data_IF_657699298114
#
_entry.id   IF_657699298114
#
_cell.length_a   1.000
_cell.length_b   1.000
_cell.length_c   1.000
_cell.angle_alpha   90.00
_cell.angle_beta   90.00
_cell.angle_gamma   90.00
#
_symmetry.space_group_name_H-M   'P 1'
#
loop_
_entity.id
_entity.type
_entity.pdbx_description
1 polymer ?
#
# COMPACT_ATOMS: atom_id res chain seq x y z
N UNK A 1 4.99 15.55 -9.50
CA UNK A 1 4.44 15.64 -8.43
C UNK A 1 3.81 17.23 -8.24
N UNK A 2 3.02 17.08 -7.80
CA UNK A 2 2.40 18.44 -7.08
C UNK A 2 3.08 19.19 -6.06
N UNK A 3 2.74 20.43 -5.20
CA UNK A 3 3.06 20.61 -3.89
C UNK A 3 1.98 20.01 -3.07
N UNK A 4 2.39 19.91 -2.07
CA UNK A 4 1.58 19.19 -1.13
C UNK A 4 1.76 20.02 0.58
N UNK A 5 0.69 19.45 1.70
CA UNK A 5 0.98 19.79 2.71
C UNK A 5 1.47 18.01 3.35
N UNK A 6 2.21 18.48 4.36
CA UNK A 6 2.32 17.41 5.03
C UNK A 6 1.95 17.51 6.49
N UNK A 7 1.46 16.52 7.48
CA UNK A 7 1.35 16.37 8.51
C UNK A 7 1.77 15.49 9.13
N UNK A 8 1.54 15.21 10.51
CA UNK A 8 2.20 13.97 11.31
C UNK A 8 0.97 13.60 12.28
N UNK A 9 1.06 12.27 12.24
CA UNK A 9 -0.13 12.40 13.44
C UNK A 9 0.29 11.27 14.50
N UNK A 10 0.14 11.40 16.13
CA UNK A 10 0.70 11.03 17.20
C UNK A 10 0.06 10.19 17.53
N UNK A 11 -1.20 9.81 17.23
CA UNK A 11 -2.43 9.13 17.12
C UNK A 11 -3.78 8.72 16.16
N UNK A 12 -4.37 7.82 16.45
CA UNK A 12 -4.96 6.96 15.66
C UNK A 12 -6.31 7.87 15.02
N UNK A 13 -6.72 8.80 15.92
CA UNK A 13 -7.71 9.83 16.26
C UNK A 13 -7.81 10.83 15.94
N UNK A 14 -5.99 11.45 15.29
CA UNK A 14 -5.42 12.74 15.16
C UNK A 14 -5.35 12.44 14.01
N UNK A 15 -4.57 11.35 12.99
CA UNK A 15 -4.86 10.77 11.82
C UNK A 15 -6.24 10.70 10.93
N UNK A 16 -7.48 10.12 11.73
CA UNK A 16 -8.54 10.31 10.84
C UNK A 16 -8.79 11.69 10.77
N UNK A 17 -8.68 12.65 12.04
CA UNK A 17 -9.44 13.90 12.42
C UNK A 17 -8.21 14.96 10.55
N UNK A 18 -7.10 14.30 10.85
CA UNK A 18 -6.34 15.22 9.45
C UNK A 18 -6.41 14.64 8.18
N UNK A 19 -6.67 13.18 7.76
CA UNK A 19 -7.18 12.80 6.46
C UNK A 19 -8.71 13.30 6.01
N UNK A 20 -8.99 13.99 7.00
CA UNK A 20 -10.78 14.71 6.79
C UNK A 20 -10.54 16.12 6.44
N UNK A 21 -9.73 16.69 6.71
CA UNK A 21 -9.81 18.16 7.15
C UNK A 21 -9.43 18.78 5.56
N UNK A 22 -8.99 18.17 4.42
CA UNK A 22 -8.61 17.79 3.29
C UNK A 22 -9.17 17.36 2.05
N UNK A 23 -9.96 17.42 1.12
CA UNK A 23 -9.96 16.70 -0.04
C UNK A 23 -8.92 15.87 -0.20
N UNK A 24 -8.56 14.43 -0.91
CA UNK A 24 -7.05 13.90 -1.58
C UNK A 24 -5.99 13.81 -1.17
N UNK A 25 -6.26 14.08 0.18
CA UNK A 25 -5.17 13.92 1.49
C UNK A 25 -4.95 12.22 1.49
N UNK A 26 -3.88 12.08 1.88
CA UNK A 26 -3.29 10.24 1.83
C UNK A 26 -3.00 9.82 2.62
N UNK A 27 -3.03 8.78 3.98
CA UNK A 27 -2.09 8.60 4.54
C UNK A 27 -0.64 8.10 4.16
N UNK A 28 0.32 8.66 4.53
CA UNK A 28 1.64 8.01 4.25
C UNK A 28 2.61 6.55 5.42
N UNK A 29 2.51 5.36 5.16
CA UNK A 29 3.40 4.66 5.69
C UNK A 29 4.67 3.92 5.22
N UNK A 30 5.53 3.19 4.50
CA UNK A 30 6.65 3.62 4.04
C UNK A 30 6.82 3.92 2.60
N UNK A 31 5.66 4.34 2.22
CA UNK A 31 5.87 5.31 0.71
C UNK A 31 5.85 4.63 -0.18
N UNK A 32 6.31 3.39 -0.57
CA UNK A 32 7.22 2.44 -1.74
C UNK A 32 6.28 1.92 -2.75
N UNK A 33 5.06 2.45 -2.74
CA UNK A 33 4.10 2.37 -3.75
C UNK A 33 3.39 3.51 -3.96
N UNK A 34 2.87 4.32 -3.03
CA UNK A 34 2.06 6.08 -2.96
C UNK A 34 3.46 6.53 -3.88
N UNK A 35 4.35 7.08 -3.61
CA UNK A 35 5.67 7.88 -4.08
C UNK A 35 5.87 7.25 -5.51
N UNK A 36 5.87 6.39 -5.58
CA UNK A 36 5.71 5.81 -6.94
C UNK A 36 4.89 6.51 -8.01
N UNK A 37 3.38 5.98 -7.36
CA UNK A 37 2.55 6.67 -8.22
C UNK A 37 1.92 7.86 -8.76
N UNK A 38 2.72 8.31 -7.52
CA UNK A 38 3.04 10.08 -7.29
C UNK A 38 3.41 10.87 -8.88
N UNK A 39 5.39 10.09 -8.47
CA UNK A 39 6.08 10.42 -9.65
C UNK A 39 5.59 10.00 -11.24
N UNK A 40 4.64 8.65 -11.12
CA UNK A 40 4.05 8.95 -12.36
C UNK A 40 3.11 9.73 -12.53
N UNK A 41 2.83 10.56 -12.29
CA UNK A 41 1.66 11.09 -12.24
C UNK A 41 0.40 10.49 -12.09
N UNK A 42 0.04 9.55 -10.97
CA UNK A 42 -0.97 8.68 -11.21
C UNK A 42 -2.18 9.38 -10.34
N UNK A 43 -1.49 9.79 -8.96
CA UNK A 43 -1.99 10.13 -7.82
C UNK A 43 -1.56 11.26 -7.81
N UNK A 44 -1.97 12.59 -7.51
CA UNK A 44 -1.88 13.93 -6.94
C UNK A 44 -2.40 14.33 -5.51
N UNK A 45 -1.91 13.91 -4.81
CA UNK A 45 -2.52 14.12 -3.04
C UNK A 45 -2.80 15.63 -2.90
N UNK A 46 -3.16 16.24 -2.29
CA UNK A 46 -3.31 17.76 -1.91
C UNK A 46 -2.66 17.48 -0.16
N UNK A 47 -2.47 16.18 0.33
CA UNK A 47 -1.48 16.52 1.56
C UNK A 47 -1.47 15.15 1.75
N UNK A 48 -0.67 15.11 2.75
CA UNK A 48 -0.13 13.40 3.29
C UNK A 48 -0.16 13.74 4.62
N UNK A 49 -0.48 12.50 5.26
CA UNK A 49 -0.52 12.15 7.09
C UNK A 49 0.38 11.01 6.91
N UNK A 50 1.10 11.61 7.87
CA UNK A 50 2.36 10.74 8.12
C UNK A 50 2.17 9.56 9.49
N UNK A 51 1.97 8.53 9.51
CA UNK A 51 1.38 7.83 10.56
C UNK A 51 2.74 6.68 10.84
N UNK A 52 4.06 6.95 10.71
CA UNK A 52 4.87 6.15 11.26
C UNK A 52 5.19 6.38 12.60
N UNK A 53 4.69 7.55 13.34
CA UNK A 53 4.40 7.96 14.77
C UNK A 53 3.65 7.21 15.16
N UNK A 54 2.67 6.81 14.87
CA UNK A 54 1.62 6.61 15.97
C UNK A 54 2.01 5.17 16.56
N UNK A 55 1.78 5.43 18.05
CA UNK A 55 2.36 4.25 19.05
C UNK A 55 1.01 3.02 18.51
N UNK A 56 1.41 1.47 18.78
CA UNK A 56 0.11 0.34 19.00
C UNK A 56 -0.06 0.27 17.46
N UNK A 57 0.53 1.11 16.17
CA UNK A 57 0.64 0.38 14.91
C UNK A 57 1.80 -0.26 14.46
N UNK A 58 2.73 -0.52 14.97
CA UNK A 58 4.07 -1.18 14.63
C UNK A 58 4.54 -2.10 15.95
N UNK A 59 3.49 -2.87 15.78
CA UNK A 59 3.80 -4.41 16.80
C UNK A 59 2.82 -5.60 16.35
N UNK A 60 3.45 -6.39 16.61
CA UNK A 60 2.81 -7.80 16.49
C UNK A 60 2.29 -8.52 18.41
N UNK A 61 1.17 -9.13 17.99
CA UNK A 61 0.26 -9.34 19.40
C UNK A 61 -0.42 -10.50 19.64
N UNK A 62 0.16 -11.67 20.20
CA UNK A 62 -0.62 -13.08 20.12
C UNK A 62 -2.19 -12.59 21.02
N UNK A 63 -3.37 -12.97 20.20
CA UNK A 63 -4.55 -12.85 20.78
C UNK A 63 -4.78 -13.89 21.51
N UNK A 64 -5.92 -13.44 23.06
CA UNK A 64 -6.28 -14.73 23.78
C UNK A 64 -6.98 -15.85 22.82
N UNK A 65 -7.63 -15.80 21.60
CA UNK A 65 -8.18 -16.90 20.96
C UNK A 65 -7.24 -17.61 20.03
N UNK A 66 -5.44 -17.28 20.50
CA UNK A 66 -4.80 -17.97 20.04
C UNK A 66 -4.19 -17.09 18.26
N UNK A 67 -5.11 -16.30 17.62
CA UNK A 67 -4.41 -15.82 16.63
C UNK A 67 -3.59 -14.36 16.74
N UNK A 68 -2.71 -13.92 15.83
CA UNK A 68 -2.29 -12.75 16.23
C UNK A 68 -2.70 -11.23 15.11
N UNK A 69 -2.66 -10.66 15.85
CA UNK A 69 -2.85 -9.66 15.48
C UNK A 69 -1.37 -8.44 15.03
N UNK A 70 -1.23 -8.20 13.33
CA UNK A 70 -0.49 -7.70 12.79
C UNK A 70 -0.70 -6.14 13.00
N UNK A 71 -0.10 -5.35 13.62
CA UNK A 71 0.00 -3.83 13.22
C UNK A 71 0.39 -3.29 11.98
N UNK A 72 -0.37 -2.16 11.56
CA UNK A 72 -0.67 -2.27 10.17
C UNK A 72 0.66 -1.04 9.57
N UNK A 73 1.52 -0.89 10.55
CA UNK A 73 2.71 -0.20 10.26
C UNK A 73 3.62 -0.56 10.45
N UNK A 74 3.57 -2.01 10.96
CA UNK A 74 4.75 -2.88 11.54
C UNK A 74 5.43 -3.21 9.82
N UNK A 75 6.57 -3.61 9.47
CA UNK A 75 7.60 -3.79 8.35
C UNK A 75 7.46 -5.05 7.61
N UNK A 76 7.28 -4.99 6.70
CA UNK A 76 7.00 -6.19 5.96
C UNK A 76 8.49 -7.26 6.58
N UNK A 77 9.68 -6.49 6.50
CA UNK A 77 10.74 -7.32 7.00
C UNK A 77 10.82 -8.00 7.96
N UNK A 78 10.13 -7.01 8.78
CA UNK A 78 10.20 -7.18 10.80
C UNK A 78 9.21 -8.19 10.71
N UNK A 79 7.91 -8.13 10.58
CA UNK A 79 6.94 -9.29 9.78
C UNK A 79 7.30 -10.27 9.59
N UNK A 80 8.13 -10.03 8.24
CA UNK A 80 8.67 -11.79 7.77
C UNK A 80 9.13 -12.82 8.50
N UNK A 81 10.47 -11.89 9.76
CA UNK A 81 11.58 -12.45 10.49
C UNK A 81 10.46 -12.61 11.56
N UNK A 82 9.66 -12.23 12.26
CA UNK A 82 9.29 -11.89 13.86
C UNK A 82 8.83 -13.77 14.19
N UNK A 83 9.46 -13.91 15.08
CA UNK A 83 9.64 -15.20 15.67
C UNK A 83 8.00 -15.90 15.15
N UNK A 84 7.26 -15.50 15.56
CA UNK A 84 6.01 -16.03 15.86
C UNK A 84 5.43 -15.90 14.62
N UNK A 85 5.75 -15.47 13.80
CA UNK A 85 5.07 -15.30 12.46
C UNK A 85 5.98 -16.59 11.68
N UNK A 86 7.36 -16.29 11.58
CA UNK A 86 7.86 -17.75 11.36
C UNK A 86 7.63 -19.13 11.83
N UNK A 87 7.34 -19.15 13.04
CA UNK A 87 6.85 -20.44 13.33
C UNK A 87 5.29 -20.77 13.40
N UNK A 88 4.40 -19.98 13.40
CA UNK A 88 2.96 -20.26 13.54
C UNK A 88 2.27 -20.01 12.23
N UNK A 89 2.67 -19.15 11.33
CA UNK A 89 2.37 -18.84 9.72
C UNK A 89 3.61 -18.42 8.47
N UNK A 90 4.24 -19.33 8.53
CA UNK A 90 5.50 -19.79 7.66
C UNK A 90 5.34 -19.12 6.56
N UNK A 91 4.19 -19.64 5.83
CA UNK A 91 3.06 -19.20 4.45
C UNK A 91 3.53 -17.70 4.34
N UNK A 92 3.31 -16.97 5.62
CA UNK A 92 2.87 -15.59 5.20
C UNK A 92 4.46 -14.84 5.17
N UNK A 93 5.39 -15.21 6.05
CA UNK A 93 6.97 -14.88 6.18
C UNK A 93 7.39 -15.28 4.85
N UNK A 94 6.71 -16.72 3.88
CA UNK A 94 7.44 -16.63 3.04
C UNK A 94 7.03 -15.63 1.90
N UNK A 95 5.99 -15.40 1.80
CA UNK A 95 5.34 -14.64 0.43
C UNK A 95 5.76 -13.75 0.71
N UNK A 96 5.62 -13.23 2.05
CA UNK A 96 6.53 -11.57 2.00
C UNK A 96 8.36 -11.60 1.94
N UNK A 97 8.17 -12.37 1.79
CA UNK A 97 9.97 -12.92 1.43
C UNK A 97 10.50 -13.20 0.42
N UNK A 98 9.04 -13.87 -0.62
CA UNK A 98 9.20 -14.05 -2.06
C UNK A 98 9.25 -12.73 -2.96
N UNK A 99 8.48 -11.69 -1.92
CA UNK A 99 8.05 -10.46 -2.93
C UNK A 99 9.48 -8.95 -2.60
N UNK A 100 9.39 -8.01 -3.69
CA UNK A 100 9.94 -7.21 -4.09
C UNK A 100 12.00 -7.17 -3.52
N UNK A 101 12.36 -6.32 -2.68
CA UNK A 101 13.72 -6.24 -2.76
C UNK A 101 13.82 -5.85 -1.34
N UNK A 102 15.10 -6.16 -0.28
CA UNK A 102 15.48 -6.29 1.16
C UNK A 102 14.82 -4.79 0.94
N UNK A 103 15.14 -3.60 0.63
CA UNK A 103 15.29 -2.19 1.07
C UNK A 103 13.98 -1.90 1.10
N UNK A 104 12.91 -2.76 -0.22
CA UNK A 104 11.40 -1.93 -0.07
C UNK A 104 11.01 -2.91 0.67
N UNK A 105 11.16 -4.08 1.27
CA UNK A 105 10.52 -4.68 2.84
C UNK A 105 11.27 -4.12 3.94
N UNK A 106 11.95 -3.35 3.86
CA UNK A 106 12.34 -2.82 5.81
C UNK A 106 11.34 -1.21 5.13
N UNK A 107 11.17 -0.82 4.04
CA UNK A 107 10.49 0.47 3.97
C UNK A 107 8.93 0.13 4.04
N UNK A 108 8.51 -0.62 3.48
CA UNK A 108 7.22 -1.27 3.30
C UNK A 108 6.14 -1.91 4.64
N UNK A 109 5.38 -1.22 4.67
CA UNK A 109 4.54 -1.81 5.99
C UNK A 109 3.23 -2.71 5.79
N UNK A 110 2.47 -3.53 6.49
CA UNK A 110 1.50 -4.29 6.40
C UNK A 110 0.66 -3.87 6.02
N UNK A 111 0.02 -2.86 6.33
CA UNK A 111 -1.31 -1.94 5.44
C UNK A 111 -0.55 -1.23 4.13
N UNK A 112 0.28 -1.07 4.03
CA UNK A 112 0.94 -0.50 2.81
C UNK A 112 0.61 -1.26 1.77
N UNK A 113 1.29 -3.28 2.50
CA UNK A 113 1.85 -3.63 1.31
C UNK A 113 0.13 -3.78 0.58
N UNK A 114 -0.72 -4.29 1.67
CA UNK A 114 -2.40 -4.86 1.40
C UNK A 114 -2.91 -3.95 0.27
N UNK A 115 -2.96 -2.44 0.49
CA UNK A 115 -3.66 -1.30 -0.42
C UNK A 115 -2.57 -0.87 -1.74
N UNK A 116 -1.37 -1.70 -1.91
CA UNK A 116 -0.61 -1.66 -3.20
C UNK A 116 -1.23 -1.69 -4.42
N UNK A 117 -1.32 -0.67 -5.23
CA UNK A 117 -1.71 -0.97 -6.85
C UNK A 117 -1.38 -1.85 -7.97
N UNK A 118 -2.16 -2.00 -8.89
CA UNK A 118 -1.47 -3.42 -10.13
C UNK A 118 -0.20 -2.58 -10.46
N UNK A 119 0.09 -3.19 -11.18
CA UNK A 119 1.10 -3.32 -12.36
C UNK A 119 0.83 -3.34 -13.75
N UNK A 120 -0.18 -3.16 -14.04
CA UNK A 120 -0.31 -2.88 -15.10
C UNK A 120 0.08 -1.91 -16.30
N UNK A 121 0.51 -2.34 -17.17
CA UNK A 121 1.70 -1.25 -18.30
C UNK A 121 0.82 -0.09 -18.51
N UNK A 122 -0.24 -0.33 -19.08
CA UNK A 122 -1.83 0.73 -18.98
C UNK A 122 -2.24 1.76 -18.38
N UNK A 123 -1.98 1.11 -16.65
CA UNK A 123 -2.14 1.74 -15.54
C UNK A 123 -1.01 2.69 -15.53
N UNK A 124 0.09 2.47 -15.33
CA UNK A 124 1.01 3.55 -15.05
C UNK A 124 1.16 4.40 -16.04
N UNK A 125 1.23 4.57 -17.19
CA UNK A 125 1.42 5.53 -18.50
C UNK A 125 -0.18 6.14 -18.59
N UNK A 126 -0.09 7.68 -17.58
CA UNK A 126 -1.11 8.13 -17.49
C UNK A 126 -1.88 9.14 -19.17
N UNK A 127 -1.11 8.87 -20.12
CA UNK A 127 -1.93 9.74 -21.00
C UNK A 127 -2.77 8.15 -22.00
N UNK A 128 -2.74 7.14 -21.41
CA UNK A 128 -3.13 6.27 -22.08
C UNK A 128 -4.46 5.79 -21.55
N UNK A 129 -6.03 5.49 -22.45
CA UNK A 129 -6.76 5.11 -21.47
C UNK A 129 -7.02 3.66 -20.81
N UNK A 130 -7.37 4.16 -19.40
CA UNK A 130 -7.72 3.03 -18.17
C UNK A 130 -9.15 3.58 -17.27
N UNK A 131 -9.63 2.27 -17.48
CA UNK A 131 -11.21 2.77 -16.49
C UNK A 131 -10.73 2.57 -15.06
N UNK A 132 -9.67 2.20 -14.59
CA UNK A 132 -8.97 2.07 -13.24
C UNK A 132 -9.00 3.69 -12.85
N UNK A 133 -7.93 4.36 -13.52
CA UNK A 133 -8.00 5.77 -13.22
C UNK A 133 -8.60 6.56 -13.65
N UNK A 134 -9.95 6.24 -14.58
CA UNK A 134 -10.71 7.51 -15.14
C UNK A 134 -12.11 6.61 -15.73
N UNK A 135 -12.79 6.45 -15.05
CA UNK A 135 -14.13 5.49 -15.22
C UNK A 135 -14.72 6.10 -16.46
N UNK A 136 -14.73 4.95 -17.28
CA UNK A 136 -15.46 5.14 -18.89
C UNK A 136 -14.42 5.30 -19.92
N UNK A 137 -13.19 5.74 -19.55
CA UNK A 137 -12.17 6.00 -20.76
C UNK A 137 -11.61 4.98 -21.20
N UNK A 138 -12.54 3.27 -20.96
CA UNK A 138 -11.83 2.32 -21.97
C UNK A 138 -10.78 1.29 -21.02
N UNK A 139 -10.42 0.15 -21.63
CA UNK A 139 -9.56 -0.62 -21.20
C UNK A 139 -8.25 -1.68 -22.45
N UNK A 140 -7.55 -0.85 -22.95
CA UNK A 140 -6.64 -0.97 -23.70
C UNK A 140 -5.57 -2.68 -23.75
N UNK A 141 -5.72 -3.20 -22.13
CA UNK A 141 -5.41 -3.97 -21.77
C UNK A 141 -6.20 -5.43 -22.13
N UNK A 142 -7.60 -5.27 -22.76
CA UNK A 142 -8.40 -6.21 -23.38
C UNK A 142 -8.17 -7.04 -24.49
N UNK A 143 -7.53 -6.15 -25.63
CA UNK A 143 -6.95 -6.45 -26.82
C UNK A 143 -5.12 -6.62 -27.07
N UNK A 144 -5.13 -5.51 -25.67
CA UNK A 144 -3.35 -5.50 -26.40
C UNK A 144 -2.76 -6.04 -25.28
N UNK A 145 -1.39 -5.75 -25.14
CA UNK A 145 -0.41 -6.48 -24.01
C UNK A 145 -0.50 -6.77 -23.07
N UNK A 146 -1.34 -7.60 -22.53
CA UNK A 146 -2.18 -8.26 -21.56
C UNK A 146 -1.34 -9.60 -20.66
N UNK A 147 -0.32 -9.96 -21.41
CA UNK A 147 0.80 -11.20 -20.99
C UNK A 147 0.66 -10.97 -18.75
N UNK A 148 0.50 -10.38 -18.30
CA UNK A 148 0.61 -9.93 -16.87
C UNK A 148 -0.84 -9.54 -16.31
N UNK A 149 -2.36 -9.67 -16.69
CA UNK A 149 -3.05 -9.89 -16.67
C UNK A 149 -4.05 -10.99 -16.05
N UNK A 150 -4.77 -10.56 -15.28
CA UNK A 150 -5.65 -11.50 -14.79
C UNK A 150 -6.61 -12.81 -16.05
N UNK A 151 -6.62 -13.43 -15.44
CA UNK A 151 -7.79 -15.05 -15.96
C UNK A 151 -9.01 -15.09 -15.72
N UNK A 152 -8.65 -14.42 -14.20
CA UNK A 152 -10.02 -14.91 -13.32
C UNK A 152 -10.16 -13.62 -12.67
N UNK A 153 -11.96 -13.59 -12.86
CA UNK A 153 -12.59 -12.76 -12.14
C UNK A 153 -12.16 -11.27 -12.85
N UNK A 154 -12.39 -11.16 -14.39
CA UNK A 154 -12.52 -9.93 -14.64
C UNK A 154 -14.01 -9.09 -15.08
N UNK A 155 -14.08 -8.39 -15.74
CA UNK A 155 -15.16 -7.52 -15.96
C UNK A 155 -14.22 -7.09 -17.58
N UNK A 156 -15.75 -6.57 -18.31
CA UNK A 156 -15.61 -5.93 -19.53
C UNK A 156 -15.34 -4.33 -19.22
#
# INVERSE_FOLDING_TARGET
MNNFEYKQAEDIATAINLINEQDNTKFLAGGTNLLDLWKYNITNPSGLVDINRIHGLAEIEELPNGGVRLGANFKNADTAYHPIIENKYPLLSKAILAGASAQIRNMASNGGNLLQRTRCYYFYDPDVPCNKRNPGSGCPAKEGYNRIHAILGTSD
#
